data_IF_962796704109
#
_entry.id   IF_962796704109
#
_cell.length_a   1.000
_cell.length_b   1.000
_cell.length_c   1.000
_cell.angle_alpha   90.00
_cell.angle_beta   90.00
_cell.angle_gamma   90.00
#
_symmetry.space_group_name_H-M   'P 1'
#
loop_
_entity.id
_entity.type
_entity.pdbx_description
1 polymer ?
#
# COMPACT_ATOMS: atom_id res chain seq x y z
N UNK A 1 15.19 -8.78 23.54
CA UNK A 1 14.05 -9.20 23.29
C UNK A 1 13.87 -8.26 21.71
N UNK A 2 14.24 -8.09 20.56
CA UNK A 2 14.18 -7.99 19.44
C UNK A 2 12.77 -6.74 19.45
N UNK A 3 12.48 -5.61 19.62
CA UNK A 3 11.18 -4.92 19.60
C UNK A 3 10.37 -5.40 18.09
N UNK A 4 9.42 -6.05 17.85
CA UNK A 4 8.76 -6.28 16.52
C UNK A 4 8.64 -5.36 15.39
N UNK A 5 8.28 -4.09 16.02
CA UNK A 5 7.79 -2.75 15.13
C UNK A 5 9.41 -2.33 14.56
N UNK A 6 10.49 -2.39 15.36
CA UNK A 6 12.07 -1.79 14.72
C UNK A 6 11.84 -2.61 14.04
N UNK A 7 12.08 -4.21 14.22
CA UNK A 7 12.20 -5.19 13.03
C UNK A 7 11.50 -4.40 11.70
N UNK A 8 10.39 -5.11 11.75
CA UNK A 8 8.98 -4.32 10.85
C UNK A 8 9.37 -3.45 10.05
N UNK A 9 9.63 -2.03 11.04
CA UNK A 9 10.33 -0.53 10.10
C UNK A 9 10.91 -1.41 9.32
N UNK A 10 12.64 -1.39 9.56
CA UNK A 10 13.80 -1.41 9.06
C UNK A 10 13.89 -2.39 8.22
N UNK A 11 13.25 -3.58 8.38
CA UNK A 11 12.98 -4.35 6.86
C UNK A 11 11.75 -3.74 5.76
N UNK A 12 10.81 -2.98 6.24
CA UNK A 12 10.06 -1.97 5.12
C UNK A 12 11.60 -1.41 4.87
N UNK A 13 12.26 -0.21 5.27
CA UNK A 13 12.88 0.62 4.86
C UNK A 13 14.31 -0.22 3.59
N UNK A 14 14.29 -1.39 3.89
CA UNK A 14 15.87 -2.04 3.47
C UNK A 14 14.80 -2.17 2.18
N UNK A 15 14.03 -2.89 1.87
CA UNK A 15 12.71 -3.81 0.74
C UNK A 15 12.26 -2.51 0.02
N UNK A 16 11.97 -1.21 0.71
CA UNK A 16 12.29 0.27 -0.14
C UNK A 16 13.13 0.56 -0.96
N UNK A 17 14.58 0.51 -0.44
CA UNK A 17 15.76 0.79 -1.28
C UNK A 17 15.72 0.25 -1.77
N UNK A 18 15.58 -1.10 -2.36
CA UNK A 18 15.34 -2.30 -3.40
C UNK A 18 14.51 -2.15 -4.52
N UNK A 19 13.60 -1.29 -4.37
CA UNK A 19 12.56 -1.03 -5.08
C UNK A 19 12.23 -0.10 -5.77
N UNK A 20 13.10 1.13 -4.66
CA UNK A 20 13.13 2.17 -5.59
C UNK A 20 13.68 2.53 -6.29
N UNK A 21 15.26 2.00 -7.15
CA UNK A 21 16.27 1.87 -7.84
C UNK A 21 15.28 1.49 -9.59
N UNK A 22 14.67 0.36 -8.75
CA UNK A 22 14.07 -0.06 -9.86
C UNK A 22 12.61 0.05 -10.41
N UNK A 23 12.17 1.01 -9.50
CA UNK A 23 10.81 2.12 -9.28
C UNK A 23 11.07 3.05 -10.23
N UNK A 24 12.00 3.80 -10.11
CA UNK A 24 12.23 4.91 -10.44
C UNK A 24 12.92 5.13 -12.03
N UNK A 25 13.19 3.64 -12.50
CA UNK A 25 13.43 3.57 -13.82
C UNK A 25 12.22 3.36 -15.03
N UNK A 26 11.32 2.37 -14.09
CA UNK A 26 10.98 1.62 -15.12
C UNK A 26 9.49 1.56 -15.27
N UNK A 27 8.76 2.38 -13.34
CA UNK A 27 7.31 2.37 -13.45
C UNK A 27 6.41 3.75 -13.93
N UNK A 28 7.48 4.56 -14.69
CA UNK A 28 6.90 5.88 -15.30
C UNK A 28 6.89 5.07 -16.98
N UNK A 29 6.68 4.43 -17.27
CA UNK A 29 6.57 3.72 -18.91
C UNK A 29 6.25 2.33 -18.47
N UNK A 30 5.37 1.82 -17.31
CA UNK A 30 4.78 0.54 -17.07
C UNK A 30 3.50 0.78 -17.59
N UNK A 31 3.91 -0.50 -18.53
CA UNK A 31 1.72 -0.33 -19.32
C UNK A 31 0.96 -1.20 -18.24
N UNK A 32 1.68 -1.84 -17.22
CA UNK A 32 0.21 -2.09 -16.23
C UNK A 32 0.85 -1.46 -14.49
N UNK A 33 0.93 -0.66 -14.42
CA UNK A 33 1.31 -0.10 -13.11
C UNK A 33 0.96 -1.07 -11.43
N UNK A 34 1.26 -1.60 -11.09
CA UNK A 34 0.58 -1.96 -9.77
C UNK A 34 -0.13 -0.98 -8.54
N UNK A 35 0.31 0.29 -8.28
CA UNK A 35 -0.34 1.19 -7.65
C UNK A 35 -1.98 1.78 -8.58
N UNK A 36 -2.01 1.47 -9.65
CA UNK A 36 -3.71 1.36 -10.38
C UNK A 36 -4.36 -0.01 -9.14
N UNK A 37 -3.63 -0.68 -9.10
CA UNK A 37 -4.83 -2.04 -8.60
C UNK A 37 -3.84 -2.51 -7.52
N UNK A 38 -3.38 -1.65 -6.08
CA UNK A 38 -2.85 -1.75 -4.92
C UNK A 38 -2.92 -2.89 -4.71
N UNK A 39 -2.28 -3.80 -3.96
CA UNK A 39 -2.24 -5.02 -2.79
C UNK A 39 -3.42 -4.28 -1.60
N UNK A 40 -3.91 -5.31 -1.18
CA UNK A 40 -4.80 -5.10 -0.53
C UNK A 40 -4.43 -4.36 0.52
N UNK A 41 -4.79 -2.93 1.09
CA UNK A 41 -4.52 -2.11 2.48
C UNK A 41 -5.60 -2.61 3.40
N UNK A 42 -4.72 -3.00 5.05
CA UNK A 42 -5.21 -3.54 5.94
C UNK A 42 -5.68 -2.16 7.06
N UNK A 43 -6.89 -2.13 7.90
CA UNK A 43 -6.56 -1.23 8.85
C UNK A 43 -5.36 -1.03 9.75
N UNK A 44 -4.95 -2.33 9.96
CA UNK A 44 -3.19 -2.41 10.96
C UNK A 44 -2.37 -1.28 10.38
N UNK A 45 -2.08 -1.36 8.91
CA UNK A 45 -1.29 -0.67 8.03
C UNK A 45 -1.24 1.02 8.77
N UNK A 46 -3.12 1.49 8.18
CA UNK A 46 -2.95 2.68 8.44
C UNK A 46 -2.86 3.06 9.85
N UNK A 47 -3.02 2.00 10.91
CA UNK A 47 -3.01 2.37 12.94
C UNK A 47 -1.66 2.48 12.46
N UNK A 48 -0.76 1.61 11.84
CA UNK A 48 0.97 1.44 12.20
C UNK A 48 1.44 3.42 11.78
N UNK A 49 0.73 3.70 10.28
CA UNK A 49 1.04 5.00 10.21
C UNK A 49 0.46 5.83 11.23
N UNK A 50 -0.27 6.27 11.38
CA UNK A 50 -0.65 6.97 11.93
C UNK A 50 -0.47 7.43 13.75
N UNK A 51 0.28 5.98 14.67
CA UNK A 51 0.65 6.27 15.03
C UNK A 51 2.33 6.77 15.00
N UNK A 52 2.52 6.60 13.84
CA UNK A 52 3.53 7.66 13.61
C UNK A 52 3.39 9.47 13.57
N UNK A 53 2.20 9.90 13.60
CA UNK A 53 2.04 11.25 13.13
C UNK A 53 1.71 11.36 11.55
N UNK A 54 1.25 10.73 11.19
CA UNK A 54 1.45 10.22 9.58
C UNK A 54 -0.58 10.67 9.49
N UNK A 55 -1.60 11.25 9.13
CA UNK A 55 -2.54 12.18 8.75
C UNK A 55 -3.40 11.61 7.29
N UNK A 56 -3.47 10.89 6.91
CA UNK A 56 -4.14 10.95 5.91
C UNK A 56 -5.20 11.60 5.20
N UNK A 57 -4.89 12.75 4.82
CA UNK A 57 -5.62 13.46 3.75
C UNK A 57 -6.28 12.74 2.74
N UNK A 58 -7.14 11.84 2.95
CA UNK A 58 -7.94 11.26 1.99
C UNK A 58 -9.20 12.71 1.33
N UNK A 59 -8.43 12.84 0.10
CA UNK A 59 -9.49 13.54 -0.69
C UNK A 59 -10.62 12.91 -1.17
N UNK A 60 -11.89 13.16 -0.62
CA UNK A 60 -12.84 12.56 -0.91
C UNK A 60 -13.73 13.66 -1.70
N UNK A 61 -13.95 13.31 -3.53
CA UNK A 61 -14.56 13.48 -4.52
C UNK A 61 -15.58 13.19 -4.19
N UNK A 62 -16.50 13.58 -3.30
CA UNK A 62 -18.31 13.80 -3.23
C UNK A 62 -18.95 14.76 -4.57
N UNK A 63 -19.42 14.02 -5.11
CA UNK A 63 -20.56 14.39 -6.31
C UNK A 63 -21.58 14.95 -5.55
N UNK A 64 -21.78 16.36 -4.79
CA UNK A 64 -22.47 16.62 -4.61
C UNK A 64 -24.33 16.94 -5.59
N UNK A 65 -25.42 16.67 -4.89
CA UNK A 65 -26.47 16.32 -6.03
C UNK A 65 -26.40 17.68 -7.16
N UNK A 66 -26.20 18.80 -6.81
CA UNK A 66 -26.44 19.97 -7.86
C UNK A 66 -24.77 20.06 -8.27
N UNK A 67 -23.82 19.63 -8.68
CA UNK A 67 -22.93 19.38 -9.64
C UNK A 67 -21.34 20.38 -9.07
N UNK A 68 -21.63 20.78 -7.63
CA UNK A 68 -20.63 21.12 -6.48
C UNK A 68 -19.57 20.14 -6.36
N UNK A 69 -18.29 20.88 -6.01
CA UNK A 69 -17.19 20.26 -5.38
C UNK A 69 -17.13 20.83 -4.45
N UNK A 70 -17.76 19.67 -3.13
CA UNK A 70 -17.24 20.53 -1.56
C UNK A 70 -16.12 19.05 -0.78
N UNK A 71 -15.01 19.77 -0.55
CA UNK A 71 -14.30 19.45 0.19
C UNK A 71 -14.19 19.12 2.00
N UNK A 72 -14.90 17.93 2.08
CA UNK A 72 -14.68 17.46 3.44
C UNK A 72 -13.58 16.59 3.68
N UNK A 73 -12.94 17.37 4.96
CA UNK A 73 -11.66 16.08 5.48
C UNK A 73 -12.00 15.56 6.86
N UNK A 74 -12.67 13.89 6.64
CA UNK A 74 -12.79 13.40 7.27
C UNK A 74 -11.59 11.92 7.79
N UNK A 75 -11.07 12.05 9.02
CA UNK A 75 -10.43 10.90 9.38
C UNK A 75 -10.69 9.51 8.77
N UNK A 76 -9.77 9.16 8.11
CA UNK A 76 -8.99 7.60 7.54
C UNK A 76 -9.43 6.72 8.13
N UNK A 77 -9.90 6.32 9.52
CA UNK A 77 -10.07 5.22 9.95
C UNK A 77 -11.68 4.71 10.40
N UNK A 78 -12.36 6.34 10.19
CA UNK A 78 -13.58 6.36 9.96
C UNK A 78 -14.38 6.00 8.01
N UNK A 79 -13.33 6.44 7.27
CA UNK A 79 -13.66 6.01 6.39
C UNK A 79 -13.61 4.54 5.83
N UNK A 80 -11.99 4.14 6.63
CA UNK A 80 -11.91 2.72 6.23
C UNK A 80 -12.85 1.58 7.06
N UNK A 81 -13.57 2.03 7.93
CA UNK A 81 -14.66 1.02 8.88
C UNK A 81 -16.03 1.51 8.15
N UNK A 82 -16.36 2.55 7.44
CA UNK A 82 -17.42 2.56 6.13
C UNK A 82 -17.29 1.73 4.99
N UNK A 83 -16.51 1.43 4.81
CA UNK A 83 -16.04 1.05 3.40
C UNK A 83 -16.32 -0.56 3.46
N UNK A 84 -15.33 -0.79 4.69
CA UNK A 84 -15.56 -2.17 5.11
C UNK A 84 -17.07 -2.39 5.27
N UNK A 85 -17.48 -1.93 6.05
CA UNK A 85 -19.27 -2.57 5.96
C UNK A 85 -19.70 -2.17 5.09
N UNK A 86 -19.81 -1.21 4.38
CA UNK A 86 -20.15 -1.37 2.51
C UNK A 86 -19.69 -2.30 1.49
N UNK A 87 -18.40 -3.23 2.15
CA UNK A 87 -17.62 -4.26 1.00
C UNK A 87 -18.85 -4.82 1.91
N UNK A 88 -19.04 -5.32 3.17
CA UNK A 88 -19.66 -6.52 3.68
C UNK A 88 -21.42 -6.37 3.09
N UNK A 89 -21.89 -5.37 2.77
CA UNK A 89 -22.92 -5.21 2.51
C UNK A 89 -23.23 -5.40 0.67
N UNK A 90 -22.27 -4.83 0.27
CA UNK A 90 -22.08 -4.60 -1.27
C UNK A 90 -21.05 -5.60 -1.77
N UNK A 91 -20.56 -6.49 -1.78
CA UNK A 91 -19.08 -7.73 -1.82
C UNK A 91 -19.12 -7.20 -3.44
N UNK A 92 -17.73 -6.61 -3.99
CA UNK A 92 -17.45 -6.61 -5.25
C UNK A 92 -17.88 -7.57 -6.16
N UNK A 93 -18.19 -7.65 -6.91
CA UNK A 93 -18.44 -8.81 -7.77
C UNK A 93 -16.88 -8.75 -8.32
N UNK A 94 -16.61 -10.75 -9.05
CA UNK A 94 -15.36 -10.70 -8.99
C UNK A 94 -14.50 -10.50 -9.48
N UNK A 95 -13.04 -9.84 -9.18
CA UNK A 95 -12.21 -8.83 -9.53
C UNK A 95 -12.00 -9.55 -10.91
N UNK A 96 -12.06 -10.06 -11.96
CA UNK A 96 -11.62 -11.01 -12.80
C UNK A 96 -12.41 -10.01 -14.32
N UNK A 97 -11.94 -9.12 -14.81
CA UNK A 97 -11.87 -8.41 -15.85
C UNK A 97 -12.19 -6.57 -15.70
N UNK A 98 -11.46 -6.08 -15.46
CA UNK A 98 -11.36 -4.59 -15.72
C UNK A 98 -10.44 -4.13 -16.05
N UNK A 99 -9.65 -4.40 -17.45
CA UNK A 99 -9.37 -3.48 -18.28
C UNK A 99 -8.88 -2.31 -18.37
N UNK A 100 -7.94 -1.71 -17.42
CA UNK A 100 -7.10 -0.67 -18.15
C UNK A 100 -7.66 0.79 -17.05
N UNK A 101 -8.90 1.07 -17.20
CA UNK A 101 -9.54 2.35 -16.15
C UNK A 101 -9.86 2.23 -14.54
N UNK A 102 -9.13 1.37 -14.32
CA UNK A 102 -9.54 1.35 -12.69
C UNK A 102 -8.47 2.86 -11.98
N UNK A 103 -9.01 3.26 -11.17
CA UNK A 103 -8.61 4.68 -10.44
C UNK A 103 -7.40 4.26 -9.98
N UNK A 104 -6.23 4.81 -9.80
CA UNK A 104 -5.02 5.69 -8.99
C UNK A 104 -5.46 5.09 -7.60
N UNK A 105 -4.45 3.53 -6.96
CA UNK A 105 -4.82 3.98 -5.59
C UNK A 105 -5.04 5.38 -4.95
N UNK A 106 -6.07 4.84 -4.12
CA UNK A 106 -6.30 6.68 -3.12
C UNK A 106 -4.94 7.47 -2.79
N UNK A 107 -4.20 6.23 -1.84
CA UNK A 107 -2.58 6.64 -1.52
C UNK A 107 -1.86 6.92 -1.89
N UNK A 108 -1.97 6.61 -3.49
CA UNK A 108 -1.15 7.14 -4.43
C UNK A 108 -1.63 9.03 -4.78
N UNK A 109 -0.07 9.98 -4.43
CA UNK A 109 0.12 11.30 -4.65
C UNK A 109 0.77 11.87 -5.77
N UNK A 110 1.07 13.04 -6.04
CA UNK A 110 1.73 13.27 -6.75
C UNK A 110 3.22 12.38 -7.33
N UNK A 111 3.90 12.71 -5.54
CA UNK A 111 5.31 12.28 -5.47
C UNK A 111 5.29 10.99 -5.47
N UNK A 112 4.55 9.74 -5.52
CA UNK A 112 4.30 8.03 -4.96
C UNK A 112 3.02 8.27 -4.12
N UNK A 113 3.31 7.07 -3.39
CA UNK A 113 2.67 6.44 -2.28
C UNK A 113 2.32 7.59 -1.21
N UNK A 114 1.49 8.14 -0.38
CA UNK A 114 1.50 8.92 0.81
C UNK A 114 2.19 8.18 1.75
N UNK A 115 1.98 7.03 1.99
CA UNK A 115 2.59 6.69 3.74
C UNK A 115 3.60 6.40 3.97
N UNK A 116 4.20 6.65 5.10
CA UNK A 116 5.53 6.72 5.21
C UNK A 116 6.63 5.94 4.78
N UNK A 117 7.84 6.12 4.62
CA UNK A 117 8.89 5.43 3.85
C UNK A 117 9.29 3.83 4.71
N UNK A 118 8.54 3.86 5.89
CA UNK A 118 8.63 2.86 6.39
C UNK A 118 7.33 1.82 7.14
N UNK A 119 6.69 2.26 6.91
CA UNK A 119 5.18 1.65 6.80
C UNK A 119 4.43 2.29 5.82
N UNK A 120 4.87 1.50 4.73
CA UNK A 120 3.65 1.54 3.68
C UNK A 120 2.86 0.24 3.87
N UNK A 121 1.76 -0.16 3.05
CA UNK A 121 0.92 -0.93 3.61
C UNK A 121 1.47 -2.36 3.37
N UNK A 122 1.11 -3.85 4.19
CA UNK A 122 1.91 -4.84 4.30
C UNK A 122 2.07 -5.32 2.77
N UNK A 123 0.82 -5.29 2.43
CA UNK A 123 0.33 -6.32 1.36
C UNK A 123 1.30 -5.58 -0.03
N UNK A 124 1.61 -4.05 -0.26
CA UNK A 124 2.03 -3.25 -1.32
C UNK A 124 3.93 -3.84 -1.06
N UNK A 125 4.18 -3.61 -0.22
CA UNK A 125 5.73 -3.82 0.16
C UNK A 125 6.22 -5.01 0.21
N UNK A 126 5.54 -6.16 0.18
CA UNK A 126 5.88 -7.73 0.17
C UNK A 126 5.01 -8.41 -1.54
N UNK A 127 4.64 -7.43 -2.20
CA UNK A 127 4.37 -7.39 -3.50
C UNK A 127 5.66 -7.51 -4.49
N UNK A 128 6.15 -8.55 -5.40
CA UNK A 128 6.90 -8.49 -6.09
C UNK A 128 6.60 -8.39 -7.82
N UNK A 129 6.59 -7.66 -8.47
CA UNK A 129 5.41 -7.66 -9.42
C UNK A 129 6.23 -8.52 -10.70
N UNK A 130 5.29 -9.08 -11.75
CA UNK A 130 5.91 -9.58 -13.05
C UNK A 130 7.09 -8.69 -13.64
N UNK A 131 6.98 -7.53 -14.00
CA UNK A 131 8.35 -6.72 -14.21
C UNK A 131 9.74 -6.91 -13.57
N UNK A 132 9.16 -6.96 -12.10
CA UNK A 132 10.73 -7.11 -11.19
C UNK A 132 11.16 -8.60 -11.33
N UNK A 133 10.33 -9.63 -11.41
CA UNK A 133 10.67 -10.78 -11.95
C UNK A 133 11.60 -10.95 -13.27
N UNK A 134 11.08 -10.32 -14.17
CA UNK A 134 11.54 -10.35 -15.60
C UNK A 134 13.22 -9.59 -15.68
N UNK A 135 13.38 -8.05 -14.70
CA UNK A 135 13.95 -7.25 -15.24
C UNK A 135 14.88 -6.88 -14.15
N UNK A 136 15.02 -7.66 -12.76
CA UNK A 136 15.60 -6.67 -11.76
C UNK A 136 16.93 -8.47 -11.88
N UNK A 137 17.90 -8.25 -11.64
CA UNK A 137 18.99 -8.91 -11.39
C UNK A 137 18.83 -10.05 -10.37
N UNK A 138 19.40 -11.26 -10.82
CA UNK A 138 19.28 -12.87 -9.93
C UNK A 138 19.50 -12.05 -8.46
N UNK A 139 20.89 -11.38 -8.45
CA UNK A 139 20.97 -11.28 -6.82
C UNK A 139 20.17 -10.27 -6.32
N UNK A 140 19.43 -9.03 -6.57
CA UNK A 140 18.41 -8.64 -6.17
C UNK A 140 17.30 -8.67 -5.45
N UNK A 141 16.95 -9.83 -6.78
CA UNK A 141 15.60 -10.25 -6.73
C UNK A 141 15.75 -11.83 -5.37
N UNK A 142 16.94 -12.07 -5.20
CA UNK A 142 17.25 -12.87 -3.87
C UNK A 142 17.17 -12.13 -3.08
N UNK A 143 17.94 -10.92 -2.57
CA UNK A 143 17.71 -10.31 -1.33
C UNK A 143 16.34 -9.53 -1.08
N UNK A 144 15.60 -9.70 -1.68
CA UNK A 144 14.24 -8.61 -2.24
C UNK A 144 13.32 -9.75 -1.16
N UNK A 145 13.23 -11.34 -1.87
CA UNK A 145 12.58 -12.22 -1.46
C UNK A 145 13.12 -12.26 0.00
N UNK A 146 14.49 -12.38 0.22
CA UNK A 146 14.88 -12.60 1.61
C UNK A 146 14.02 -11.84 2.45
N UNK A 147 13.98 -10.27 2.10
CA UNK A 147 13.68 -9.19 3.35
C UNK A 147 12.10 -9.79 3.24
N UNK A 148 11.43 -9.88 2.23
CA UNK A 148 9.94 -9.92 2.31
C UNK A 148 9.75 -11.44 3.35
N UNK A 149 10.38 -12.62 3.12
CA UNK A 149 10.37 -13.27 4.56
C UNK A 149 9.96 -12.98 5.69
N UNK A 150 11.67 -12.18 5.87
CA UNK A 150 11.55 -11.32 7.35
C UNK A 150 10.63 -10.32 7.45
N UNK A 151 10.35 -9.32 6.87
CA UNK A 151 9.28 -8.33 6.85
C UNK A 151 8.00 -9.34 7.25
N UNK A 152 7.35 -10.69 6.36
CA UNK A 152 6.32 -11.73 7.17
C UNK A 152 6.39 -12.06 8.11
N UNK A 153 7.24 -12.50 8.68
CA UNK A 153 7.75 -12.97 10.22
C UNK A 153 7.79 -12.00 11.24
N UNK A 154 8.44 -10.45 11.21
CA UNK A 154 7.79 -9.46 11.66
C UNK A 154 6.52 -8.94 11.73
N UNK A 155 6.26 -8.95 10.57
CA UNK A 155 4.41 -8.63 10.61
C UNK A 155 3.81 -9.51 11.56
N UNK A 156 3.68 -11.22 11.28
CA UNK A 156 2.88 -11.93 12.11
C UNK A 156 3.86 -11.95 13.78
N UNK A 157 4.81 -11.22 13.73
CA UNK A 157 5.43 -11.08 15.43
C UNK A 157 4.45 -10.13 15.78
N UNK A 158 4.08 -8.58 15.19
CA UNK A 158 3.81 -7.94 15.52
C UNK A 158 2.09 -8.37 16.01
N UNK A 159 1.35 -8.77 14.94
CA UNK A 159 -0.17 -9.34 14.80
C UNK A 159 -0.78 -10.43 16.59
N UNK A 160 0.65 -11.16 16.29
CA UNK A 160 0.36 -11.93 17.91
C UNK A 160 0.60 -11.67 19.09
N UNK A 161 1.23 -10.05 19.58
CA UNK A 161 1.30 -9.84 20.45
C UNK A 161 0.27 -8.67 20.63
N UNK A 162 -0.91 -8.56 20.29
CA UNK A 162 -1.87 -7.79 20.54
C UNK A 162 -3.10 -8.50 21.27
#
# INVERSE_FOLDING_TARGET
MNNPLFTYRRVQRDLRRHYHAFTQENCPTCPTPCCRQPARILPTDILLAEATGWKTRVKLFSIDGEGGYSEHETDAVTEMATRTVNAFVNPPATAEDETGDAPPCEFLGETGCSFPNDLRPFGCTTYICKYMYAKMDRQSLTRVKRSVRELEEAHRSLLRNR
#
